data_IF_850946330949
#
_entry.id   IF_850946330949
#
_cell.length_a   1.000
_cell.length_b   1.000
_cell.length_c   1.000
_cell.angle_alpha   90.00
_cell.angle_beta   90.00
_cell.angle_gamma   90.00
#
_symmetry.space_group_name_H-M   'P 1'
#
loop_
_entity.id
_entity.type
_entity.pdbx_description
1 polymer ?
#
# COMPACT_ATOMS: atom_id res chain seq x y z
N UNK A 1 46.64 25.14 65.42
CA UNK A 1 45.09 24.52 65.49
C UNK A 1 43.83 25.13 64.98
N UNK A 2 43.74 24.64 64.07
CA UNK A 2 43.30 23.60 62.78
C UNK A 2 42.89 24.85 61.24
N UNK A 3 43.47 24.55 60.00
CA UNK A 3 43.29 25.05 58.92
C UNK A 3 42.04 24.24 58.37
N UNK A 4 40.71 24.48 57.98
CA UNK A 4 39.56 24.34 57.59
C UNK A 4 40.11 23.48 55.85
N UNK A 5 40.35 22.32 55.43
CA UNK A 5 40.38 22.04 54.59
C UNK A 5 39.06 21.43 53.78
N UNK A 6 38.36 22.21 53.20
CA UNK A 6 37.42 21.82 52.54
C UNK A 6 37.78 21.26 51.18
N UNK A 7 36.66 20.24 50.11
CA UNK A 7 37.63 19.66 49.26
C UNK A 7 37.27 20.11 48.18
N UNK A 8 37.96 20.89 47.11
CA UNK A 8 37.14 21.80 45.95
C UNK A 8 36.44 20.58 44.76
N UNK A 9 35.49 20.38 44.79
CA UNK A 9 34.07 19.61 44.18
C UNK A 9 34.92 20.06 42.55
N UNK A 10 35.77 19.13 41.70
CA UNK A 10 35.52 19.35 40.34
C UNK A 10 34.91 19.39 39.67
N UNK A 11 34.23 20.10 39.43
CA UNK A 11 33.63 20.79 38.06
C UNK A 11 33.22 20.05 36.75
N UNK A 12 33.16 18.70 36.43
CA UNK A 12 32.96 18.47 34.85
C UNK A 12 32.18 19.09 33.88
N UNK A 13 32.40 19.78 33.25
CA UNK A 13 31.92 20.44 32.41
C UNK A 13 31.87 20.09 31.08
N UNK A 14 30.32 19.27 31.06
CA UNK A 14 30.70 18.69 29.81
C UNK A 14 30.36 19.36 28.24
N UNK A 15 31.62 19.64 28.03
CA UNK A 15 32.19 20.61 27.26
C UNK A 15 31.83 19.65 25.74
N UNK A 16 31.69 18.48 25.53
CA UNK A 16 31.70 17.66 24.01
C UNK A 16 30.13 17.34 24.05
N UNK A 17 29.28 17.22 24.82
CA UNK A 17 27.96 16.52 25.04
C UNK A 17 27.05 17.08 24.08
N UNK A 18 26.65 19.04 24.39
CA UNK A 18 25.83 19.58 23.56
C UNK A 18 26.51 19.92 22.00
N UNK A 19 28.18 19.54 22.03
CA UNK A 19 27.91 20.13 20.90
C UNK A 19 27.72 18.50 19.68
N UNK A 20 28.09 17.54 20.14
CA UNK A 20 27.77 15.80 19.49
C UNK A 20 26.49 16.37 19.25
N UNK A 21 25.64 16.19 20.61
CA UNK A 21 24.09 16.40 20.67
C UNK A 21 23.32 17.26 19.21
N UNK A 22 23.96 18.43 19.04
CA UNK A 22 23.38 19.05 18.11
C UNK A 22 24.20 18.86 16.50
N UNK A 23 25.03 18.18 16.28
CA UNK A 23 25.57 18.18 15.28
C UNK A 23 24.86 16.66 15.37
N UNK A 24 24.29 15.28 15.79
CA UNK A 24 23.52 14.66 15.37
C UNK A 24 22.08 14.83 15.00
N UNK A 25 21.30 15.78 15.88
CA UNK A 25 20.35 16.63 15.55
C UNK A 25 20.29 16.88 14.24
N UNK A 26 21.20 17.32 13.78
CA UNK A 26 21.25 18.24 12.70
C UNK A 26 21.77 17.33 11.31
N UNK A 27 22.18 16.36 12.13
CA UNK A 27 22.61 15.24 10.42
C UNK A 27 20.90 14.48 10.38
N UNK A 28 20.48 14.26 11.26
CA UNK A 28 19.09 13.46 11.41
C UNK A 28 18.21 14.33 10.37
N UNK A 29 18.28 15.75 11.13
CA UNK A 29 17.34 16.36 10.00
C UNK A 29 17.36 16.77 8.54
N UNK A 30 18.66 16.80 7.89
CA UNK A 30 19.04 16.43 6.90
C UNK A 30 18.42 15.43 6.42
N UNK A 31 18.62 14.28 6.82
CA UNK A 31 17.47 12.84 6.11
C UNK A 31 16.23 13.09 5.64
N UNK A 32 15.46 13.52 6.98
CA UNK A 32 14.40 14.13 6.55
C UNK A 32 13.95 13.95 5.18
N UNK A 33 13.92 14.89 4.58
CA UNK A 33 13.39 15.02 2.89
C UNK A 33 13.49 14.08 2.34
N UNK A 34 14.64 13.38 2.40
CA UNK A 34 15.60 12.23 1.38
C UNK A 34 14.61 11.18 2.14
N UNK A 35 13.93 10.86 3.25
CA UNK A 35 13.39 9.51 3.85
C UNK A 35 11.33 10.09 3.31
N UNK A 36 11.24 11.30 3.36
CA UNK A 36 10.32 11.92 2.56
C UNK A 36 10.05 11.25 1.08
N UNK A 37 11.09 11.59 0.79
CA UNK A 37 10.73 11.69 -1.04
C UNK A 37 10.96 9.95 -1.35
N UNK A 38 11.69 9.21 -0.83
CA UNK A 38 11.62 7.76 -0.79
C UNK A 38 10.58 7.27 -0.34
N UNK A 39 10.22 7.49 0.90
CA UNK A 39 8.42 7.22 1.19
C UNK A 39 7.67 7.43 -0.20
N UNK A 40 7.52 9.04 -0.59
CA UNK A 40 6.57 9.30 -1.59
C UNK A 40 7.10 8.33 -3.30
N UNK A 41 7.98 8.19 -3.91
CA UNK A 41 8.75 7.70 -4.60
C UNK A 41 8.93 6.57 -4.96
N UNK A 42 9.24 5.90 -3.96
CA UNK A 42 10.17 4.34 -4.17
C UNK A 42 9.57 3.14 -3.63
N UNK A 43 8.87 3.29 -2.35
CA UNK A 43 8.15 2.59 -1.95
C UNK A 43 7.92 2.79 0.05
N UNK A 44 6.95 2.72 0.31
CA UNK A 44 5.94 3.21 1.71
C UNK A 44 5.92 1.44 2.24
N UNK A 45 5.87 1.51 3.54
CA UNK A 45 5.24 0.95 4.31
C UNK A 45 3.86 0.91 4.96
N UNK A 46 2.92 0.33 4.55
CA UNK A 46 1.59 0.51 4.38
C UNK A 46 0.64 -0.28 5.48
N UNK A 47 -0.62 0.31 6.42
CA UNK A 47 -1.10 -0.16 7.19
C UNK A 47 -2.25 -0.57 7.15
N UNK A 48 -2.70 -2.06 7.05
CA UNK A 48 -4.18 -2.64 6.49
C UNK A 48 -4.84 -2.26 7.45
N UNK A 49 -5.42 -1.62 7.69
CA UNK A 49 -6.73 -1.41 8.87
C UNK A 49 -8.02 -1.88 8.20
N UNK A 50 -8.51 -2.24 7.06
CA UNK A 50 -10.15 -2.98 6.45
C UNK A 50 -10.20 -4.45 6.06
N UNK A 51 -11.15 -4.50 6.28
CA UNK A 51 -11.66 -5.83 6.18
C UNK A 51 -11.43 -6.58 4.80
N UNK A 52 -11.68 -5.34 3.72
CA UNK A 52 -11.94 -5.70 2.41
C UNK A 52 -11.23 -6.64 1.56
N UNK A 53 -9.93 -6.86 2.01
CA UNK A 53 -8.79 -7.67 0.99
C UNK A 53 -8.81 -9.49 2.14
N UNK A 54 -9.60 -9.36 3.05
CA UNK A 54 -10.43 -10.82 3.65
C UNK A 54 -10.63 -11.20 2.63
N UNK A 55 -9.65 -12.92 2.36
CA UNK A 55 -9.36 -14.04 3.62
C UNK A 55 -7.73 -13.51 3.40
N UNK A 56 -7.51 -13.15 2.12
CA UNK A 56 -6.43 -13.23 1.11
C UNK A 56 -5.17 -12.19 2.33
N UNK A 57 -5.77 -10.69 2.83
CA UNK A 57 -4.84 -9.87 3.56
C UNK A 57 -5.69 -10.06 4.70
N UNK A 58 -4.93 -10.02 5.92
CA UNK A 58 -5.91 -9.68 7.25
C UNK A 58 -6.73 -11.23 7.80
N UNK A 59 -6.01 -12.02 7.36
CA UNK A 59 -6.48 -13.08 7.69
C UNK A 59 -6.74 -13.93 9.33
N UNK A 60 -6.60 -12.92 10.21
CA UNK A 60 -6.75 -13.13 11.40
C UNK A 60 -7.67 -12.05 11.65
N UNK A 61 -8.65 -11.11 11.27
CA UNK A 61 -9.51 -10.04 11.54
C UNK A 61 -10.14 -10.34 12.30
N UNK A 62 -10.48 -11.61 12.50
CA UNK A 62 -11.80 -12.37 13.36
C UNK A 62 -11.45 -12.58 14.98
N UNK A 63 -9.68 -13.02 15.06
CA UNK A 63 -9.20 -13.47 15.90
C UNK A 63 -8.24 -12.96 16.81
N UNK A 64 -7.47 -12.00 16.09
CA UNK A 64 -6.66 -10.84 16.52
C UNK A 64 -6.78 -9.93 15.89
N UNK A 65 -6.26 -8.52 16.76
CA UNK A 65 -6.13 -7.18 16.62
C UNK A 65 -5.48 -6.68 15.62
N UNK A 66 -4.30 -7.88 15.29
CA UNK A 66 -3.36 -7.13 14.23
C UNK A 66 -3.34 -7.03 13.13
N UNK A 67 -2.94 -6.12 12.82
CA UNK A 67 -3.26 -5.30 11.15
C UNK A 67 -1.92 -5.78 10.08
N UNK A 68 -2.16 -6.37 9.51
CA UNK A 68 -1.67 -6.44 8.00
C UNK A 68 -0.57 -5.72 7.78
N UNK A 69 0.68 -5.16 7.84
CA UNK A 69 1.92 -4.50 7.47
C UNK A 69 2.41 -5.06 6.06
N UNK A 70 2.33 -4.54 5.18
CA UNK A 70 2.49 -4.65 3.48
C UNK A 70 3.63 -3.55 3.05
N UNK A 71 4.41 -3.68 2.51
CA UNK A 71 4.94 -3.11 1.35
C UNK A 71 4.60 -2.88 -0.05
N UNK A 72 4.42 -1.44 -0.12
CA UNK A 72 4.06 -1.31 -1.51
C UNK A 72 4.89 -0.82 -2.08
N UNK A 73 5.47 -1.28 -3.45
CA UNK A 73 6.35 -0.55 -4.51
C UNK A 73 4.97 0.52 -5.17
N UNK A 74 6.11 1.68 -5.17
CA UNK A 74 5.80 2.68 -5.85
C UNK A 74 6.98 2.89 -6.84
N UNK A 75 7.76 3.05 -7.02
CA UNK A 75 8.63 2.83 -8.51
C UNK A 75 7.78 1.83 -9.55
N UNK A 76 7.44 3.10 -10.48
CA UNK A 76 6.56 2.48 -11.80
C UNK A 76 5.23 2.05 -11.54
N UNK A 77 4.94 2.38 -10.61
CA UNK A 77 3.42 1.82 -10.41
C UNK A 77 2.88 1.48 -11.07
N UNK A 78 2.06 1.92 -12.74
CA UNK A 78 1.56 1.76 -13.98
C UNK A 78 2.02 0.65 -14.93
N UNK A 79 3.39 0.70 -14.85
CA UNK A 79 4.13 -0.56 -15.88
C UNK A 79 3.46 -1.80 -15.36
N UNK A 80 3.67 -2.55 -16.33
CA UNK A 80 3.45 -4.62 -16.67
C UNK A 80 1.92 -4.41 -15.10
N UNK A 81 1.05 -3.67 -15.34
CA UNK A 81 0.03 -4.61 -14.41
C UNK A 81 -0.77 -5.64 -14.77
N UNK A 82 -1.28 -6.39 -14.08
CA UNK A 82 -1.15 -7.68 -14.76
C UNK A 82 -2.46 -7.93 -13.76
N UNK A 83 -3.53 -9.14 -14.19
CA UNK A 83 -4.74 -9.26 -13.15
C UNK A 83 -3.71 -10.45 -12.16
N UNK A 84 -4.81 -10.09 -11.20
CA UNK A 84 -4.24 -10.70 -10.33
C UNK A 84 -3.27 -9.89 -8.74
N UNK A 85 -2.80 -8.59 -9.36
CA UNK A 85 -2.02 -8.11 -8.73
C UNK A 85 -2.78 -7.35 -7.61
N UNK A 86 -1.80 -6.75 -6.70
CA UNK A 86 -2.87 -5.62 -5.78
C UNK A 86 -2.43 -4.55 -5.94
N UNK A 87 -3.53 -3.38 -5.56
CA UNK A 87 -2.40 -1.90 -5.82
C UNK A 87 -2.99 -0.87 -4.63
N UNK A 88 -2.30 -0.47 -4.29
CA UNK A 88 -2.91 0.87 -3.58
C UNK A 88 -3.15 2.35 -4.24
N UNK A 89 -4.17 2.27 -4.19
CA UNK A 89 -4.96 3.70 -5.06
C UNK A 89 -5.50 4.41 -4.38
N UNK A 90 -5.79 6.15 -4.14
CA UNK A 90 -6.32 7.04 -4.02
C UNK A 90 -8.01 6.73 -4.21
N UNK A 91 -8.75 6.55 -3.36
CA UNK A 91 -10.06 6.17 -3.72
C UNK A 91 -10.82 7.23 -3.98
N UNK A 92 -11.65 6.89 -5.38
CA UNK A 92 -12.40 7.69 -6.07
C UNK A 92 -13.68 8.45 -5.75
N UNK A 93 -14.36 7.81 -4.50
CA UNK A 93 -15.08 8.52 -3.83
C UNK A 93 -14.68 9.21 -2.45
N UNK A 94 -13.36 9.18 -2.36
CA UNK A 94 -12.68 9.82 -1.17
C UNK A 94 -11.07 9.87 -1.59
N UNK A 95 -10.95 10.97 -1.93
CA UNK A 95 -9.65 11.42 -2.55
C UNK A 95 -8.64 11.36 -1.12
N UNK A 96 -8.78 11.30 0.33
CA UNK A 96 -7.81 11.86 1.45
C UNK A 96 -7.72 10.18 1.96
N UNK A 97 -8.36 9.29 0.97
CA UNK A 97 -8.33 7.81 1.97
C UNK A 97 -7.62 7.14 0.34
N UNK A 98 -6.76 6.45 1.18
CA UNK A 98 -5.78 5.56 0.26
C UNK A 98 -6.37 3.78 0.48
N UNK A 99 -7.10 3.51 -1.04
CA UNK A 99 -7.67 2.05 -0.79
C UNK A 99 -6.58 1.12 -1.24
N UNK A 100 -6.61 -0.10 -0.85
CA UNK A 100 -5.76 -1.45 -1.41
C UNK A 100 -7.06 -2.34 -1.89
N UNK A 101 -6.94 -2.86 -3.11
CA UNK A 101 -7.92 -3.23 -3.67
C UNK A 101 -6.79 -4.54 -4.78
N UNK A 102 -7.65 -5.82 -5.52
CA UNK A 102 -6.76 -6.43 -6.38
C UNK A 102 -7.61 -6.05 -7.79
N UNK A 103 -6.65 -5.80 -8.67
CA UNK A 103 -6.42 -6.03 -10.45
C UNK A 103 -7.25 -7.11 -10.18
N UNK A 104 -8.73 -7.40 -10.95
CA UNK A 104 -9.24 -8.48 -11.34
C UNK A 104 -9.45 -8.26 -13.07
N UNK A 105 -9.56 -7.13 -13.64
CA UNK A 105 -9.43 -7.12 -15.11
C UNK A 105 -8.55 -5.83 -15.34
N UNK A 106 -8.29 -5.82 -16.51
CA UNK A 106 -7.52 -4.74 -17.18
C UNK A 106 -8.04 -4.14 -18.72
N UNK A 107 -7.84 -2.68 -19.17
CA UNK A 107 -7.61 -2.45 -20.13
C UNK A 107 -8.47 -4.03 -21.35
N UNK A 108 -9.61 -3.22 -21.71
CA UNK A 108 -9.93 -4.14 -23.38
C UNK A 108 -10.96 -5.64 -22.83
N UNK A 109 -10.40 -6.14 -21.26
CA UNK A 109 -11.22 -6.87 -21.04
C UNK A 109 -12.84 -6.44 -20.66
N UNK A 110 -13.41 -7.67 -20.28
CA UNK A 110 -15.01 -7.21 -20.41
C UNK A 110 -15.53 -8.47 -19.21
N UNK A 111 -15.73 -7.84 -18.26
CA UNK A 111 -16.20 -8.39 -16.89
C UNK A 111 -17.41 -8.20 -16.42
N UNK A 112 -18.22 -9.27 -16.13
CA UNK A 112 -19.57 -9.32 -15.27
C UNK A 112 -19.51 -8.33 -13.85
N UNK A 113 -20.15 -7.69 -13.61
CA UNK A 113 -20.56 -7.07 -12.69
C UNK A 113 -21.55 -7.26 -11.64
N UNK A 114 -20.96 -6.07 -10.21
CA UNK A 114 -22.12 -6.98 -9.43
C UNK A 114 -23.25 -5.95 -9.06
N UNK A 115 -24.16 -6.13 -7.99
CA UNK A 115 -25.05 -4.53 -7.77
C UNK A 115 -23.96 -3.92 -6.80
N UNK A 116 -23.59 -2.99 -6.45
CA UNK A 116 -24.32 -1.82 -7.25
C UNK A 116 -24.74 -1.28 -8.23
N UNK A 117 -23.41 -1.60 -9.41
CA UNK A 117 -23.01 -1.48 -10.57
C UNK A 117 -24.70 -1.36 -11.56
N UNK A 118 -24.97 -0.33 -12.38
CA UNK A 118 -25.96 -0.15 -13.23
C UNK A 118 -25.72 -1.17 -14.33
N UNK A 119 -25.03 -1.69 -14.74
CA UNK A 119 -24.91 -2.09 -16.18
C UNK A 119 -24.39 -3.85 -15.59
N UNK A 120 -24.85 -5.20 -15.86
CA UNK A 120 -24.44 -6.39 -15.99
C UNK A 120 -22.80 -6.77 -16.25
N UNK A 121 -22.22 -6.30 -17.52
CA UNK A 121 -21.57 -6.32 -17.77
C UNK A 121 -20.52 -4.71 -18.36
N UNK A 122 -19.30 -4.85 -17.86
CA UNK A 122 -18.59 -3.05 -18.84
C UNK A 122 -17.00 -3.93 -19.28
N UNK A 123 -16.94 -3.30 -20.15
CA UNK A 123 -15.40 -3.06 -21.14
C UNK A 123 -14.83 -2.23 -20.46
N UNK A 124 -13.48 -2.77 -20.08
CA UNK A 124 -12.47 -1.30 -19.74
C UNK A 124 -11.80 -0.64 -20.31
N UNK A 125 -12.26 0.50 -20.21
CA UNK A 125 -11.76 1.28 -21.14
C UNK A 125 -10.25 1.35 -21.34
N UNK A 126 -9.64 2.09 -21.94
CA UNK A 126 -7.72 2.57 -21.99
C UNK A 126 -7.75 3.11 -21.10
N UNK A 127 -6.42 2.94 -20.48
CA UNK A 127 -5.67 3.42 -19.55
C UNK A 127 -6.83 3.16 -18.09
N UNK A 128 -7.23 1.68 -17.61
CA UNK A 128 -8.55 1.60 -16.43
C UNK A 128 -8.39 0.47 -16.45
N UNK A 129 -8.28 0.28 -15.32
CA UNK A 129 -8.04 -1.22 -14.43
C UNK A 129 -9.93 -1.22 -13.84
N UNK A 130 -10.24 -2.89 -13.54
CA UNK A 130 -11.18 -3.23 -12.94
C UNK A 130 -10.48 -3.26 -11.41
N UNK A 131 -10.76 -3.24 -10.18
CA UNK A 131 -10.38 -3.70 -8.86
C UNK A 131 -11.77 -4.06 -8.27
N UNK A 132 -10.92 -5.06 -7.09
CA UNK A 132 -12.41 -5.55 -6.18
C UNK A 132 -11.43 -5.96 -5.20
N UNK A 133 -12.31 -5.63 -3.68
CA UNK A 133 -12.07 -5.73 -2.45
C UNK A 133 -12.22 -7.94 -2.87
N UNK A 134 -11.14 -8.51 -1.99
CA UNK A 134 -11.04 -10.40 -1.71
C UNK A 134 -12.42 -10.81 -0.92
N UNK A 135 -12.68 -9.64 -0.32
CA UNK A 135 -13.87 -10.28 0.76
C UNK A 135 -15.37 -10.24 0.44
N UNK A 136 -15.95 -11.84 0.31
CA UNK A 136 -17.11 -11.91 0.09
C UNK A 136 -18.04 -11.30 0.54
N UNK A 137 -18.24 -10.22 1.46
CA UNK A 137 -19.62 -9.58 2.10
C UNK A 137 -19.10 -8.28 1.01
N UNK A 138 -20.62 -8.28 0.04
CA UNK A 138 -20.09 -6.55 -0.93
C UNK A 138 -20.32 -5.60 0.15
N UNK A 139 -20.76 -5.98 1.16
CA UNK A 139 -21.04 -4.55 2.14
C UNK A 139 -19.89 -3.93 2.74
N UNK A 140 -18.82 -4.62 3.14
CA UNK A 140 -17.95 -4.43 3.30
C UNK A 140 -16.78 -3.25 2.80
N UNK A 141 -17.30 -3.69 1.31
CA UNK A 141 -16.04 -3.45 0.50
C UNK A 141 -16.54 -2.39 -0.58
N UNK A 142 -15.66 -0.90 -0.21
CA UNK A 142 -16.44 -0.48 -1.26
C UNK A 142 -15.01 -0.46 -2.83
N UNK A 143 -15.89 -1.01 -3.63
CA UNK A 143 -14.97 -1.29 -4.76
C UNK A 143 -15.58 -0.83 -6.13
N UNK A 144 -14.61 -0.94 -7.62
CA UNK A 144 -15.05 -1.16 -8.76
C UNK A 144 -16.43 -1.00 -8.91
N UNK A 145 -17.38 -2.19 -8.39
CA UNK A 145 -18.43 -2.52 -8.27
C UNK A 145 -19.60 -1.26 -7.93
N UNK A 146 -18.82 -0.18 -6.85
CA UNK A 146 -19.79 1.05 -6.75
C UNK A 146 -18.86 2.20 -7.83
N UNK A 147 -17.93 2.52 -7.79
CA UNK A 147 -17.69 3.77 -8.64
C UNK A 147 -16.74 3.24 -10.20
N UNK A 148 -16.90 2.34 -10.32
CA UNK A 148 -16.66 1.92 -11.87
C UNK A 148 -15.04 1.90 -11.90
N UNK A 149 -14.90 1.66 -13.26
CA UNK A 149 -13.28 1.29 -13.61
C UNK A 149 -12.64 2.24 -13.20
N UNK A 150 -11.22 2.25 -12.28
CA UNK A 150 -10.28 3.47 -12.09
C UNK A 150 -9.29 3.67 -13.39
N UNK A 151 -8.74 4.83 -13.72
CA UNK A 151 -7.94 5.56 -14.03
C UNK A 151 -6.49 4.94 -13.55
N UNK A 152 -5.83 4.30 -14.71
CA UNK A 152 -4.04 3.86 -13.71
C UNK A 152 -3.71 4.75 -13.13
N UNK A 153 -3.54 5.84 -12.90
CA UNK A 153 -3.21 6.88 -12.69
C UNK A 153 -3.44 7.81 -11.31
N UNK A 154 -4.12 6.52 -10.56
CA UNK A 154 -4.60 6.59 -9.24
C UNK A 154 -4.08 5.95 -8.13
N UNK A 155 -3.40 4.66 -9.29
CA UNK A 155 -2.28 3.82 -8.83
C UNK A 155 -1.04 4.42 -8.01
N UNK A 156 -0.99 4.35 -6.66
CA UNK A 156 0.03 4.77 -6.19
C UNK A 156 1.18 3.60 -6.05
N UNK A 157 1.21 2.58 -5.71
CA UNK A 157 1.99 1.54 -5.99
C UNK A 157 1.63 0.03 -6.01
N UNK A 158 2.51 -0.53 -6.22
CA UNK A 158 2.14 -2.42 -6.10
C UNK A 158 2.11 -3.03 -4.79
N UNK A 159 1.35 -3.79 -3.92
CA UNK A 159 1.68 -4.20 -2.87
C UNK A 159 2.30 -5.39 -2.92
N UNK A 160 3.37 -5.90 -2.85
CA UNK A 160 4.06 -6.60 -3.43
C UNK A 160 4.65 -7.47 -2.14
N UNK A 161 4.92 -7.22 -0.66
CA UNK A 161 4.93 -8.35 0.26
C UNK A 161 4.13 -8.01 1.41
N UNK A 162 4.14 -9.30 2.36
CA UNK A 162 3.65 -8.80 4.14
C UNK A 162 5.15 -8.65 4.64
N UNK A 163 5.18 -7.63 5.30
CA UNK A 163 5.97 -7.27 6.20
C UNK A 163 5.84 -7.77 7.73
N UNK A 164 4.39 -7.97 8.13
CA UNK A 164 3.67 -8.43 9.55
C UNK A 164 2.65 -9.23 9.14
N UNK A 165 1.95 -10.04 9.56
CA UNK A 165 2.43 -10.68 10.99
C UNK A 165 4.19 -11.52 10.09
N UNK A 166 4.55 -11.87 11.49
CA UNK A 166 5.65 -12.97 10.59
C UNK A 166 5.51 -14.15 10.24
N UNK A 167 3.98 -14.83 10.43
CA UNK A 167 3.67 -16.19 10.45
C UNK A 167 3.49 -16.07 8.74
N UNK A 168 2.69 -15.00 8.04
CA UNK A 168 2.34 -14.51 6.61
C UNK A 168 3.59 -13.52 5.91
N UNK A 169 4.53 -13.22 6.36
CA UNK A 169 6.33 -12.66 5.83
C UNK A 169 6.46 -13.20 4.62
N UNK A 170 6.24 -12.81 3.47
CA UNK A 170 6.94 -12.99 2.20
C UNK A 170 6.48 -12.62 1.21
N UNK A 171 6.67 -12.52 0.19
CA UNK A 171 6.23 -12.17 -0.94
C UNK A 171 4.37 -12.82 -1.51
N UNK A 172 3.68 -11.50 -2.06
CA UNK A 172 2.49 -11.63 -2.25
C UNK A 172 2.49 -12.38 -3.71
N UNK A 173 2.00 -13.27 -3.34
CA UNK A 173 1.70 -14.93 -4.95
C UNK A 173 0.59 -14.66 -5.78
N UNK A 174 0.56 -13.54 -6.42
CA UNK A 174 -0.76 -12.55 -6.90
C UNK A 174 -0.95 -13.39 -8.21
N UNK A 175 0.11 -14.19 -8.60
CA UNK A 175 -0.02 -15.18 -9.57
C UNK A 175 -1.08 -16.46 -9.61
N UNK A 176 -0.99 -17.13 -8.17
CA UNK A 176 -1.71 -18.03 -8.22
C UNK A 176 -2.99 -17.63 -7.73
N UNK A 177 -3.29 -16.49 -7.83
CA UNK A 177 -4.98 -15.87 -7.96
C UNK A 177 -5.71 -16.18 -9.25
N UNK A 178 -6.26 -17.16 -9.36
CA UNK A 178 -7.85 -17.56 -9.82
C UNK A 178 -8.82 -16.76 -9.81
N UNK A 179 -8.60 -15.76 -10.95
CA UNK A 179 -9.86 -14.97 -11.50
C UNK A 179 -11.52 -15.81 -11.69
N UNK A 180 -11.96 -15.56 -10.69
CA UNK A 180 -13.24 -16.65 -10.93
C UNK A 180 -13.64 -16.04 -12.24
N UNK A 181 -14.61 -17.30 -13.09
CA UNK A 181 -15.17 -16.72 -14.43
C UNK A 181 -16.10 -15.52 -14.50
N UNK A 182 -15.24 -14.77 -14.67
CA UNK A 182 -16.21 -13.84 -14.55
C UNK A 182 -15.72 -12.58 -15.15
N UNK A 183 -14.43 -12.70 -15.75
CA UNK A 183 -13.90 -11.89 -16.57
C UNK A 183 -13.50 -12.33 -18.08
N UNK A 184 -13.91 -12.16 -19.13
CA UNK A 184 -13.95 -12.85 -20.99
C UNK A 184 -12.54 -11.64 -21.15
N UNK A 185 -11.18 -12.32 -21.66
CA UNK A 185 -10.00 -11.92 -21.71
C UNK A 185 -10.45 -10.82 -22.96
N UNK A 186 -10.02 -9.87 -23.16
CA UNK A 186 -9.77 -9.02 -24.18
C UNK A 186 -8.66 -9.65 -25.27
N UNK A 187 -9.06 -9.56 -26.02
CA UNK A 187 -8.29 -10.35 -27.47
C UNK A 187 -7.08 -8.72 -27.46
N UNK A 188 -5.32 -9.80 -27.14
CA UNK A 188 -4.28 -9.41 -27.21
C UNK A 188 -4.15 -8.25 -27.77
N UNK A 189 -4.62 -8.22 -28.87
CA UNK A 189 -4.71 -7.17 -30.27
C UNK A 189 -4.60 -5.57 -29.97
N UNK A 190 -5.58 -5.93 -28.35
CA UNK A 190 -6.25 -4.54 -27.60
C UNK A 190 -5.53 -4.11 -26.35
N UNK A 191 -4.26 -4.98 -25.80
CA UNK A 191 -4.07 -4.80 -24.98
C UNK A 191 -2.64 -4.03 -25.18
N UNK A 192 -2.20 -2.75 -24.74
CA UNK A 192 -1.56 -2.01 -24.73
C UNK A 192 -0.46 -2.84 -24.14
N UNK A 193 0.97 -2.29 -24.83
CA UNK A 193 2.31 -2.77 -24.12
C UNK A 193 2.42 -1.64 -23.08
N UNK A 194 2.14 -2.09 -21.43
CA UNK A 194 2.90 -1.07 -20.57
C UNK A 194 4.23 -1.16 -20.07
N UNK A 195 5.21 -1.39 -21.43
CA UNK A 195 6.29 -1.64 -21.60
C UNK A 195 7.17 -0.05 -20.96
#
# INVERSE_FOLDING_TARGET
MASRFLPKLRSSRPRGFFREFNYTLFTIATWIPAVIFFNGHVGEVTWINGSSMYPFLNSSYDESLEKDVCWTNKWSPITGLRRGMIVSFRSPSNPETVSIKRIIAVEGDLVFTRAPYPLPTVRIPVNHVWVEGDNKDTNKTLDSNTYGPIPVSLIQGKVTHVLWPWKSFGPIRWQEFRSRARVIKGRPENAPGWD
#
